data_IF_433716594931
#
_entry.id   IF_433716594931
#
_cell.length_a   1.000
_cell.length_b   1.000
_cell.length_c   1.000
_cell.angle_alpha   90.00
_cell.angle_beta   90.00
_cell.angle_gamma   90.00
#
_symmetry.space_group_name_H-M   'P 1'
#
loop_
_entity.id
_entity.type
_entity.pdbx_description
1 polymer ?
#
# COMPACT_ATOMS: atom_id res chain seq x y z
N UNK A 1 -19.47 27.43 -19.77
CA UNK A 1 -20.37 26.65 -18.76
C UNK A 1 -21.47 27.48 -18.39
N UNK A 2 -22.73 26.30 -19.29
CA UNK A 2 -24.06 26.94 -18.90
C UNK A 2 -24.08 27.35 -17.24
N UNK A 3 -24.98 28.55 -16.97
CA UNK A 3 -25.12 29.36 -16.02
C UNK A 3 -25.93 27.96 -14.99
N UNK A 4 -25.23 27.40 -14.08
CA UNK A 4 -26.62 26.61 -13.65
C UNK A 4 -27.01 27.21 -12.16
N UNK A 5 -28.06 27.20 -11.80
CA UNK A 5 -29.03 27.99 -10.88
C UNK A 5 -28.62 27.11 -9.75
N UNK A 6 -28.01 27.59 -8.14
CA UNK A 6 -27.70 27.10 -6.97
C UNK A 6 -29.08 27.16 -6.46
N UNK A 7 -28.83 25.32 -5.75
CA UNK A 7 -30.01 24.82 -5.03
C UNK A 7 -29.77 23.80 -4.21
N UNK A 8 -30.27 23.37 -3.08
CA UNK A 8 -29.34 22.41 -1.63
C UNK A 8 -28.88 21.50 -2.33
N UNK A 9 -28.67 21.00 -3.41
CA UNK A 9 -28.33 19.98 -4.03
C UNK A 9 -27.00 19.90 -4.38
N UNK A 10 -26.69 21.25 -4.97
CA UNK A 10 -25.27 21.95 -5.42
C UNK A 10 -24.21 22.91 -4.58
N UNK A 11 -25.23 23.63 -4.17
CA UNK A 11 -24.47 25.02 -3.36
C UNK A 11 -23.63 24.71 -2.55
N UNK A 12 -23.31 23.78 -2.30
CA UNK A 12 -21.81 22.95 -1.53
C UNK A 12 -20.86 22.79 -2.28
N UNK A 13 -20.90 22.73 -3.54
CA UNK A 13 -19.77 22.40 -4.72
C UNK A 13 -19.45 23.78 -5.06
N UNK A 14 -20.06 24.87 -5.08
CA UNK A 14 -19.62 26.34 -5.88
C UNK A 14 -18.75 27.28 -5.13
N UNK A 15 -17.56 27.60 -6.09
CA UNK A 15 -16.55 28.14 -5.50
C UNK A 15 -16.69 29.71 -5.86
N UNK A 16 -17.43 29.81 -7.22
CA UNK A 16 -17.45 31.48 -7.61
C UNK A 16 -18.96 31.00 -7.66
N UNK A 17 -20.22 32.15 -7.64
CA UNK A 17 -21.49 32.72 -7.79
C UNK A 17 -21.46 33.90 -9.05
N UNK A 18 -22.65 34.35 -9.14
CA UNK A 18 -23.28 35.72 -9.49
C UNK A 18 -24.67 35.37 -9.41
N UNK A 19 -25.13 37.23 -9.08
CA UNK A 19 -26.17 37.06 -8.62
C UNK A 19 -27.20 37.93 -9.89
N UNK A 20 -28.07 36.82 -9.86
CA UNK A 20 -28.99 36.53 -11.38
C UNK A 20 -29.94 37.84 -11.69
N UNK A 21 -30.70 38.94 -10.68
CA UNK A 21 -30.74 40.19 -10.58
C UNK A 21 -29.97 40.84 -11.09
N UNK A 22 -28.90 40.90 -10.72
CA UNK A 22 -28.17 42.09 -10.94
C UNK A 22 -26.53 41.65 -11.69
N UNK A 23 -26.47 41.02 -12.71
CA UNK A 23 -25.34 40.40 -13.11
C UNK A 23 -24.16 41.01 -13.05
N UNK A 24 -24.24 42.65 -13.56
CA UNK A 24 -23.34 43.74 -13.65
C UNK A 24 -22.58 44.04 -12.03
N UNK A 25 -22.91 43.02 -11.12
CA UNK A 25 -22.31 43.28 -9.65
C UNK A 25 -21.22 42.24 -9.29
N UNK A 26 -20.38 41.87 -10.73
CA UNK A 26 -19.84 40.91 -10.56
C UNK A 26 -19.73 39.40 -10.38
N UNK A 27 -18.74 38.61 -10.39
CA UNK A 27 -18.47 37.56 -9.45
C UNK A 27 -18.02 37.91 -7.72
N UNK A 28 -18.26 36.68 -7.20
CA UNK A 28 -18.57 36.49 -5.70
C UNK A 28 -18.12 35.27 -5.57
N UNK A 29 -16.81 35.37 -4.34
CA UNK A 29 -16.79 34.05 -4.00
C UNK A 29 -17.28 33.64 -2.95
N UNK A 30 -17.82 32.40 -2.91
CA UNK A 30 -19.02 31.20 -2.53
C UNK A 30 -18.07 30.57 -1.24
N UNK A 31 -18.77 30.82 0.09
CA UNK A 31 -18.43 29.60 1.05
C UNK A 31 -19.68 29.29 1.56
N UNK A 32 -19.41 28.07 1.15
CA UNK A 32 -20.35 27.04 2.04
C UNK A 32 -20.62 26.97 3.93
N UNK A 33 -21.79 27.05 4.17
CA UNK A 33 -21.86 27.13 5.58
C UNK A 33 -20.26 28.05 6.16
N UNK A 34 -19.88 29.02 5.41
CA UNK A 34 -19.02 30.18 5.96
C UNK A 34 -19.30 31.08 7.28
N UNK A 35 -20.59 30.64 7.89
CA UNK A 35 -20.97 31.13 9.25
C UNK A 35 -21.65 30.02 9.86
N UNK A 36 -21.62 30.13 11.28
CA UNK A 36 -22.98 29.31 11.93
C UNK A 36 -23.12 30.27 12.88
N UNK A 37 -24.52 29.59 13.30
CA UNK A 37 -25.28 30.87 14.45
C UNK A 37 -25.61 29.65 15.26
N UNK A 38 -25.44 29.90 16.92
CA UNK A 38 -26.20 28.84 17.55
C UNK A 38 -27.18 29.61 18.05
N UNK A 39 -29.20 28.83 18.03
CA UNK A 39 -29.89 28.84 18.71
C UNK A 39 -30.42 28.04 19.99
N UNK A 40 -30.36 28.41 20.61
CA UNK A 40 -30.01 27.77 22.02
C UNK A 40 -28.84 26.56 21.95
N UNK A 41 -29.37 25.78 23.00
CA UNK A 41 -28.46 24.42 23.35
C UNK A 41 -28.06 23.21 22.15
N UNK A 42 -29.55 22.95 21.51
CA UNK A 42 -29.35 22.03 20.68
C UNK A 42 -29.90 22.23 19.28
N UNK A 43 -29.59 23.75 19.02
CA UNK A 43 -29.78 23.94 17.26
C UNK A 43 -28.70 24.73 16.88
N UNK A 44 -27.62 24.35 15.54
CA UNK A 44 -27.09 25.07 15.29
C UNK A 44 -27.33 25.58 13.48
N UNK A 45 -27.76 26.59 13.29
CA UNK A 45 -27.80 27.24 12.09
C UNK A 45 -26.91 27.62 10.97
N UNK A 46 -26.82 26.96 9.81
CA UNK A 46 -25.43 27.43 9.03
C UNK A 46 -25.61 28.57 7.84
N UNK A 47 -25.48 29.41 7.90
CA UNK A 47 -25.36 30.47 6.78
C UNK A 47 -24.07 30.24 5.53
N UNK A 48 -24.68 30.33 4.18
CA UNK A 48 -23.36 30.58 3.00
C UNK A 48 -23.09 32.29 3.28
N UNK A 49 -21.79 32.28 3.01
CA UNK A 49 -21.35 33.67 2.62
C UNK A 49 -20.84 33.75 1.02
N UNK A 50 -21.80 34.60 0.56
CA UNK A 50 -20.79 35.13 -1.05
C UNK A 50 -20.01 36.55 -0.76
N UNK A 51 -18.95 36.40 -0.84
CA UNK A 51 -18.04 38.16 -1.07
C UNK A 51 -17.89 38.65 -2.45
N UNK A 52 -18.43 39.26 -2.35
CA UNK A 52 -17.58 40.64 -3.62
C UNK A 52 -16.57 40.41 -4.07
N UNK A 53 -15.93 39.75 -5.10
CA UNK A 53 -14.18 39.70 -5.31
C UNK A 53 -14.47 41.15 -5.83
N UNK A 54 -14.78 42.43 -6.11
CA UNK A 54 -14.47 43.48 -7.20
C UNK A 54 -14.52 44.43 -5.40
N UNK A 55 -15.18 44.14 -4.85
CA UNK A 55 -15.76 45.32 -3.61
C UNK A 55 -15.56 44.39 -2.20
N UNK A 56 -15.82 43.48 -2.10
CA UNK A 56 -14.98 42.80 -0.58
C UNK A 56 -16.34 42.48 0.29
N UNK A 57 -17.84 43.11 -0.62
CA UNK A 57 -18.86 42.90 0.14
C UNK A 57 -19.58 41.71 0.72
N UNK A 58 -19.32 41.52 1.74
CA UNK A 58 -20.39 39.77 2.47
C UNK A 58 -21.77 39.97 2.42
N UNK A 59 -22.22 39.09 1.98
CA UNK A 59 -23.46 38.65 1.87
C UNK A 59 -23.74 37.29 2.46
N UNK A 60 -24.90 37.46 3.69
CA UNK A 60 -25.17 36.07 4.02
C UNK A 60 -26.35 35.65 3.54
N UNK A 61 -26.44 34.37 3.02
CA UNK A 61 -27.24 33.55 2.15
C UNK A 61 -27.90 32.36 3.16
N UNK A 62 -29.22 32.12 3.36
CA UNK A 62 -29.61 30.94 3.85
C UNK A 62 -29.86 29.91 3.44
N UNK A 63 -29.24 29.17 3.63
CA UNK A 63 -29.30 27.48 3.45
C UNK A 63 -30.96 27.05 3.00
N UNK A 64 -31.57 27.17 1.59
CA UNK A 64 -32.96 27.07 1.74
C UNK A 64 -33.04 27.83 0.60
N UNK A 65 -33.59 26.94 -0.63
CA UNK A 65 -33.64 26.88 -2.15
C UNK A 65 -34.02 28.52 -2.29
N UNK A 66 -35.36 28.98 -1.57
CA UNK A 66 -35.77 30.29 -2.51
C UNK A 66 -34.68 31.40 -2.59
N UNK A 67 -33.32 31.78 -1.34
CA UNK A 67 -32.21 32.60 -1.49
C UNK A 67 -31.56 32.20 -2.15
N UNK A 68 -30.96 30.50 -2.39
CA UNK A 68 -30.09 29.80 -3.45
C UNK A 68 -30.89 30.16 -5.10
N UNK A 69 -31.53 29.88 -5.53
CA UNK A 69 -32.31 30.46 -6.38
C UNK A 69 -31.78 31.95 -7.57
N UNK A 70 -31.50 32.57 -6.22
CA UNK A 70 -31.45 33.77 -6.85
C UNK A 70 -29.50 34.23 -7.28
N UNK A 71 -29.27 32.95 -7.25
CA UNK A 71 -27.41 33.01 -7.64
C UNK A 71 -27.46 31.91 -8.43
N UNK A 72 -26.25 31.92 -9.41
CA UNK A 72 -25.67 30.98 -10.61
C UNK A 72 -24.46 30.94 -10.28
N UNK A 73 -23.97 29.54 -9.81
CA UNK A 73 -22.83 29.23 -10.27
C UNK A 73 -21.93 29.47 -11.61
N UNK A 74 -20.86 30.10 -11.12
CA UNK A 74 -19.80 30.50 -12.11
C UNK A 74 -18.77 29.50 -12.13
N UNK A 75 -18.43 28.73 -11.30
CA UNK A 75 -17.05 28.06 -11.29
C UNK A 75 -17.62 27.11 -9.93
N UNK A 76 -16.91 25.41 -10.30
CA UNK A 76 -17.59 24.52 -9.38
C UNK A 76 -16.02 24.18 -8.79
N UNK A 77 -16.20 23.83 -7.84
CA UNK A 77 -15.24 22.85 -6.96
C UNK A 77 -14.51 21.89 -7.79
N UNK A 78 -15.54 21.35 -8.15
CA UNK A 78 -15.22 20.02 -9.20
C UNK A 78 -16.46 19.68 -9.87
N UNK A 79 -16.54 18.61 -10.78
CA UNK A 79 -17.21 18.48 -11.82
C UNK A 79 -17.61 16.99 -11.60
N UNK A 80 -16.76 15.82 -11.27
CA UNK A 80 -17.20 14.92 -10.72
C UNK A 80 -18.19 14.71 -9.41
N UNK A 81 -19.67 14.16 -9.89
CA UNK A 81 -20.47 14.67 -8.63
C UNK A 81 -21.68 13.58 -8.55
N UNK A 82 -22.31 13.44 -7.24
CA UNK A 82 -23.30 12.51 -7.05
C UNK A 82 -24.77 13.39 -7.08
N UNK A 83 -24.95 14.65 -7.87
CA UNK A 83 -26.19 15.60 -7.79
C UNK A 83 -27.53 14.74 -8.68
N UNK A 84 -27.17 13.92 -9.83
CA UNK A 84 -28.15 12.96 -10.41
C UNK A 84 -29.13 11.97 -9.57
N UNK A 85 -27.74 11.65 -8.55
CA UNK A 85 -28.62 10.58 -7.19
C UNK A 85 -29.12 10.45 -6.16
N UNK A 86 -29.95 12.57 -6.24
CA UNK A 86 -30.19 12.85 -5.25
C UNK A 86 -31.64 12.55 -4.86
N UNK A 87 -32.84 12.36 -6.43
CA UNK A 87 -33.82 11.71 -5.68
C UNK A 87 -34.17 10.26 -5.43
N UNK A 88 -33.14 9.56 -5.84
CA UNK A 88 -32.67 8.32 -5.47
C UNK A 88 -32.46 8.06 -3.67
N UNK A 89 -31.64 8.68 -3.30
CA UNK A 89 -31.04 8.69 -1.87
C UNK A 89 -32.54 9.71 -1.04
N UNK A 90 -32.92 10.85 -1.97
CA UNK A 90 -34.48 11.01 -0.90
C UNK A 90 -35.34 9.56 -0.80
N UNK A 91 -35.71 8.63 -1.70
CA UNK A 91 -36.32 7.25 -1.74
C UNK A 91 -36.02 6.50 -1.03
N UNK A 92 -34.69 6.66 -0.70
CA UNK A 92 -33.99 5.62 0.51
C UNK A 92 -33.83 5.82 1.39
N UNK A 93 -34.30 7.50 1.87
CA UNK A 93 -34.26 7.71 3.70
C UNK A 93 -36.19 7.90 3.71
N UNK A 94 -36.91 7.60 2.74
CA UNK A 94 -38.50 7.78 2.71
C UNK A 94 -39.18 7.31 3.84
N UNK A 95 -38.64 5.91 4.10
CA UNK A 95 -38.81 4.96 5.09
C UNK A 95 -38.37 4.83 6.78
N UNK A 96 -37.64 5.94 6.61
CA UNK A 96 -36.78 6.09 7.99
C UNK A 96 -37.42 7.49 8.75
N UNK A 97 -36.81 7.96 9.99
CA UNK A 97 -37.22 8.62 10.97
C UNK A 97 -36.39 10.27 10.67
N UNK A 98 -35.98 10.33 9.41
CA UNK A 98 -35.39 11.47 9.55
C UNK A 98 -35.82 12.42 8.41
N UNK A 99 -35.80 13.60 8.17
CA UNK A 99 -36.07 14.07 6.75
C UNK A 99 -35.21 13.97 5.57
N UNK A 100 -36.04 13.14 4.70
CA UNK A 100 -35.10 12.42 3.81
C UNK A 100 -34.70 13.34 2.96
N UNK A 101 -34.78 14.50 2.19
CA UNK A 101 -34.15 15.22 1.63
C UNK A 101 -32.61 15.55 2.19
N UNK A 102 -32.43 15.98 3.69
CA UNK A 102 -31.52 16.34 4.30
C UNK A 102 -30.55 15.29 4.25
N UNK A 103 -31.34 14.04 4.65
CA UNK A 103 -30.19 12.54 4.57
C UNK A 103 -29.24 12.57 3.30
N UNK A 104 -30.55 12.44 2.15
CA UNK A 104 -30.28 12.38 0.99
C UNK A 104 -28.81 13.41 0.25
N UNK A 105 -28.67 15.03 0.67
CA UNK A 105 -27.38 15.51 0.70
C UNK A 105 -26.37 15.25 1.49
N UNK A 106 -26.57 14.77 2.73
CA UNK A 106 -25.62 14.12 3.78
C UNK A 106 -24.67 12.82 2.97
N UNK A 107 -25.56 12.28 2.82
CA UNK A 107 -24.92 10.66 2.16
C UNK A 107 -24.36 10.91 0.70
N UNK A 108 -24.99 12.07 0.03
CA UNK A 108 -24.59 12.61 -1.49
C UNK A 108 -22.84 13.15 -1.07
N UNK A 109 -23.11 14.18 -0.34
CA UNK A 109 -21.49 14.77 0.47
C UNK A 109 -20.82 13.99 0.48
N UNK A 110 -21.17 13.07 1.33
CA UNK A 110 -19.85 11.68 2.39
C UNK A 110 -19.38 11.17 1.38
N UNK A 111 -20.33 10.79 0.06
CA UNK A 111 -19.96 9.68 -0.79
C UNK A 111 -19.05 10.15 -1.92
N UNK A 112 -19.33 12.07 -2.53
CA UNK A 112 -18.21 13.03 -3.37
C UNK A 112 -17.03 12.93 -2.31
N UNK A 113 -17.04 13.57 -1.39
CA UNK A 113 -15.96 13.67 -0.25
C UNK A 113 -15.32 11.76 -0.59
N UNK A 114 -15.28 11.14 -0.27
CA UNK A 114 -15.03 9.60 -0.60
C UNK A 114 -14.23 9.65 -2.34
N UNK A 115 -15.38 10.10 -3.27
CA UNK A 115 -14.98 9.92 -4.61
C UNK A 115 -13.43 10.62 -5.01
N UNK A 116 -13.68 12.15 -4.33
CA UNK A 116 -12.31 12.84 -4.96
C UNK A 116 -11.54 12.80 -4.08
N UNK A 117 -11.12 12.09 -2.87
CA UNK A 117 -10.09 11.40 -2.18
C UNK A 117 -9.66 10.30 -2.60
N UNK A 118 -10.17 9.17 -4.13
CA UNK A 118 -9.94 8.26 -4.20
C UNK A 118 -9.41 8.80 -5.88
N UNK A 119 -9.86 9.73 -6.65
CA UNK A 119 -9.46 10.31 -7.74
C UNK A 119 -8.33 11.11 -8.03
N UNK A 120 -7.70 11.53 -6.93
CA UNK A 120 -6.63 12.40 -6.11
C UNK A 120 -5.56 10.91 -6.91
N UNK A 121 -5.60 9.66 -6.29
CA UNK A 121 -4.70 8.57 -6.46
C UNK A 121 -4.72 7.99 -7.26
N UNK A 122 -5.71 8.23 -8.47
CA UNK A 122 -6.30 7.80 -9.78
C UNK A 122 -5.61 8.30 -10.99
N UNK A 123 -4.40 7.98 -12.17
CA UNK A 123 -4.58 8.50 -13.33
C UNK A 123 -5.77 9.09 -13.91
N UNK A 124 -5.67 9.93 -14.61
CA UNK A 124 -6.43 11.27 -15.02
C UNK A 124 -7.09 10.28 -16.44
N UNK A 125 -6.44 9.54 -17.42
CA UNK A 125 -7.27 8.44 -18.38
C UNK A 125 -7.94 7.22 -17.64
N UNK A 126 -8.11 7.05 -16.22
CA UNK A 126 -8.70 6.03 -15.24
C UNK A 126 -9.97 6.94 -14.87
N UNK A 127 -9.91 8.06 -14.34
CA UNK A 127 -10.85 8.46 -13.63
C UNK A 127 -12.28 8.29 -14.14
N UNK A 128 -12.82 8.95 -15.10
CA UNK A 128 -14.06 8.59 -15.55
C UNK A 128 -14.65 7.36 -15.29
N UNK A 129 -13.96 6.02 -15.98
CA UNK A 129 -14.62 4.85 -15.88
C UNK A 129 -14.63 4.22 -14.48
N UNK A 130 -13.83 5.17 -13.41
CA UNK A 130 -13.84 4.74 -12.09
C UNK A 130 -15.05 5.35 -11.53
N UNK A 131 -15.29 6.53 -11.48
CA UNK A 131 -16.19 7.76 -11.45
C UNK A 131 -17.50 6.96 -11.61
N UNK A 132 -17.86 6.52 -12.82
CA UNK A 132 -18.99 5.87 -13.51
C UNK A 132 -19.48 4.42 -12.49
N UNK A 133 -18.48 3.78 -12.44
CA UNK A 133 -18.43 2.75 -11.26
C UNK A 133 -18.90 3.11 -10.09
N UNK A 134 -18.33 3.76 -9.66
CA UNK A 134 -18.55 4.24 -8.16
C UNK A 134 -20.02 5.09 -8.07
N UNK A 135 -20.63 5.78 -8.82
CA UNK A 135 -21.69 6.27 -9.41
C UNK A 135 -22.87 4.62 -8.96
N UNK A 136 -22.65 3.90 -9.73
CA UNK A 136 -23.33 2.59 -10.25
C UNK A 136 -23.56 2.68 -8.86
N UNK A 137 -22.15 2.16 -8.10
CA UNK A 137 -22.08 1.63 -6.80
C UNK A 137 -23.03 2.34 -5.93
N UNK A 138 -22.89 3.87 -5.56
CA UNK A 138 -23.56 4.58 -4.63
C UNK A 138 -25.40 4.54 -4.78
N UNK A 139 -25.53 4.13 -5.46
CA UNK A 139 -27.08 4.01 -6.80
C UNK A 139 -27.50 2.33 -5.67
N UNK A 140 -26.54 1.64 -5.85
CA UNK A 140 -26.87 0.45 -5.60
C UNK A 140 -27.47 0.31 -3.95
N UNK A 141 -26.52 1.31 -2.90
CA UNK A 141 -26.28 1.32 -1.68
C UNK A 141 -27.90 2.36 -1.43
N UNK A 142 -28.25 3.33 -2.01
CA UNK A 142 -29.21 3.51 -2.11
C UNK A 142 -30.39 2.67 -2.29
N UNK A 143 -30.75 2.09 -3.74
CA UNK A 143 -31.58 1.33 -3.45
C UNK A 143 -31.71 0.19 -3.15
N UNK A 144 -30.66 -0.55 -1.75
CA UNK A 144 -30.78 -1.19 -0.92
C UNK A 144 -31.64 -0.98 0.35
N UNK A 145 -30.85 0.29 0.69
CA UNK A 145 -31.16 1.31 2.07
C UNK A 145 -32.39 1.70 1.87
N UNK A 146 -33.67 1.90 0.71
CA UNK A 146 -34.71 2.00 0.56
C UNK A 146 -35.48 0.94 0.70
N UNK A 147 -35.13 -0.03 1.04
CA UNK A 147 -35.66 -1.05 1.51
C UNK A 147 -35.74 -1.72 2.67
N UNK A 148 -35.00 -0.88 3.65
CA UNK A 148 -35.05 -0.53 5.40
C UNK A 148 -36.09 0.43 6.02
N UNK A 149 -36.66 -0.22 6.33
CA UNK A 149 -38.38 0.38 7.08
C UNK A 149 -37.89 0.51 8.44
N UNK A 150 -38.26 1.87 9.21
CA UNK A 150 -38.25 1.70 10.40
C UNK A 150 -39.99 1.75 10.45
N UNK A 151 -39.73 0.66 12.03
CA UNK A 151 -41.08 0.91 12.95
C UNK A 151 -41.62 1.58 13.38
N UNK A 152 -41.00 3.24 13.81
CA UNK A 152 -41.70 4.35 14.07
C UNK A 152 -42.20 5.23 13.31
N UNK A 153 -41.78 4.62 11.82
CA UNK A 153 -42.75 5.29 10.53
C UNK A 153 -44.36 4.53 10.29
N UNK A 154 -43.71 2.99 10.00
CA UNK A 154 -44.55 2.13 9.53
C UNK A 154 -45.52 1.52 10.16
N UNK A 155 -45.09 1.83 12.19
CA UNK A 155 -45.88 1.73 12.99
C UNK A 155 -45.25 0.19 13.32
N UNK A 156 -45.58 -0.23 14.72
CA UNK A 156 -44.67 -1.22 15.42
C UNK A 156 -45.14 -2.84 15.09
N UNK A 157 -46.93 -2.34 15.45
CA UNK A 157 -47.49 -3.18 14.84
C UNK A 157 -47.40 -4.51 13.62
N UNK A 158 -47.45 -5.31 13.78
CA UNK A 158 -47.30 -6.61 13.15
C UNK A 158 -45.68 -6.16 11.79
N UNK A 159 -44.90 -5.11 12.22
CA UNK A 159 -43.96 -5.09 11.76
C UNK A 159 -42.56 -6.65 11.39
N UNK A 160 -42.70 -6.51 9.96
CA UNK A 160 -41.89 -8.10 10.22
C UNK A 160 -40.10 -7.57 10.14
N UNK A 161 -39.86 -7.73 11.41
CA UNK A 161 -38.32 -7.96 11.78
C UNK A 161 -37.52 -8.43 10.93
N UNK A 162 -38.17 -9.81 10.70
CA UNK A 162 -36.90 -10.60 9.76
C UNK A 162 -37.01 -10.26 8.38
N UNK A 163 -38.12 -9.43 7.96
CA UNK A 163 -37.66 -9.03 6.50
C UNK A 163 -36.77 -7.81 6.81
N UNK A 164 -37.06 -6.80 7.38
CA UNK A 164 -35.89 -5.87 8.04
C UNK A 164 -34.95 -6.37 7.88
N UNK A 165 -34.62 -7.26 8.89
CA UNK A 165 -32.99 -7.61 9.18
C UNK A 165 -32.23 -8.47 8.15
N UNK A 166 -32.99 -8.89 7.14
CA UNK A 166 -32.77 -9.74 5.69
C UNK A 166 -32.17 -8.43 4.89
N UNK A 167 -33.04 -7.02 5.00
CA UNK A 167 -32.72 -5.75 3.89
C UNK A 167 -31.45 -5.31 4.59
N UNK A 168 -31.14 -5.25 5.87
CA UNK A 168 -29.97 -4.65 6.87
C UNK A 168 -28.88 -5.39 6.35
N UNK A 169 -29.02 -6.29 6.53
CA UNK A 169 -27.89 -7.71 6.02
C UNK A 169 -27.58 -7.45 4.31
N UNK A 170 -28.40 -7.55 3.72
CA UNK A 170 -28.50 -7.01 2.16
C UNK A 170 -27.59 -5.66 2.03
N UNK A 171 -28.37 -4.59 2.78
CA UNK A 171 -27.26 -3.23 2.43
C UNK A 171 -26.01 -3.55 3.40
N UNK A 172 -25.62 -3.78 4.23
CA UNK A 172 -24.40 -4.06 5.21
C UNK A 172 -23.25 -4.85 3.85
N UNK A 173 -23.71 -5.76 3.63
CA UNK A 173 -22.65 -6.16 2.57
C UNK A 173 -22.51 -6.06 0.99
N UNK A 174 -23.48 -5.13 1.02
CA UNK A 174 -23.86 -4.03 -0.23
C UNK A 174 -22.60 -2.55 0.20
N UNK A 175 -22.63 -2.43 1.47
CA UNK A 175 -21.25 -1.30 1.76
C UNK A 175 -19.83 -2.15 2.03
N UNK A 176 -19.69 -3.43 2.13
CA UNK A 176 -18.39 -4.48 2.09
C UNK A 176 -18.31 -4.49 0.60
N UNK A 177 -19.18 -4.88 0.29
CA UNK A 177 -18.69 -5.34 -1.41
C UNK A 177 -18.22 -3.76 -2.29
N UNK A 178 -18.91 -2.70 -1.84
CA UNK A 178 -18.09 -1.44 -2.36
C UNK A 178 -16.87 -0.82 -1.79
N UNK A 179 -16.80 -1.42 -0.35
CA UNK A 179 -15.29 -1.07 -0.01
C UNK A 179 -14.38 -1.83 -0.40
N UNK A 180 -14.46 -3.18 -0.23
CA UNK A 180 -13.63 -4.26 -0.97
C UNK A 180 -13.23 -3.82 -2.28
N UNK A 181 -14.48 -3.48 -3.87
CA UNK A 181 -14.12 -2.89 -5.01
C UNK A 181 -13.45 -1.69 -4.81
N UNK A 182 -13.57 -0.67 -3.76
CA UNK A 182 -12.42 0.13 -3.92
C UNK A 182 -10.82 -0.08 -3.38
N UNK A 183 -10.64 -0.75 -2.54
CA UNK A 183 -9.52 -1.00 -2.09
C UNK A 183 -9.41 -1.80 -2.89
N UNK A 184 -9.51 -3.30 -3.55
CA UNK A 184 -9.02 -3.84 -5.07
C UNK A 184 -8.79 -2.74 -5.73
N UNK A 185 -9.37 -1.54 -6.05
CA UNK A 185 -9.44 -0.86 -7.50
C UNK A 185 -8.07 0.15 -7.02
N UNK A 186 -7.91 0.41 -5.73
CA UNK A 186 -6.78 1.25 -5.57
C UNK A 186 -5.21 0.10 -5.68
N UNK A 187 -5.30 -1.07 -4.89
CA UNK A 187 -4.47 -1.83 -5.32
C UNK A 187 -4.24 -2.02 -6.35
N UNK A 188 -4.95 -1.96 -7.39
CA UNK A 188 -5.06 -2.36 -8.90
C UNK A 188 -3.76 -1.31 -9.60
N UNK A 189 -4.24 -0.21 -9.21
CA UNK A 189 -4.01 1.31 -9.30
C UNK A 189 -2.14 1.17 -9.01
N UNK A 190 -1.96 0.97 -7.49
CA UNK A 190 -0.53 0.87 -7.22
C UNK A 190 0.32 -0.02 -7.99
N UNK A 191 -0.53 -0.97 -8.28
CA UNK A 191 0.60 -2.23 -9.01
C UNK A 191 0.41 -1.60 -10.27
N UNK A 192 -0.29 -0.76 -11.18
CA UNK A 192 0.02 -0.50 -12.48
C UNK A 192 1.13 0.82 -12.90
N UNK A 193 1.19 1.71 -11.45
CA UNK A 193 2.10 2.55 -11.13
C UNK A 193 3.39 1.98 -10.80
N UNK A 194 3.61 1.31 -10.14
CA UNK A 194 5.10 0.14 -10.08
C UNK A 194 5.09 -0.35 -11.21
N UNK A 195 4.19 -1.09 -11.85
CA UNK A 195 4.79 -1.77 -13.22
C UNK A 195 5.58 -0.96 -14.03
N UNK A 196 4.82 0.78 -14.06
CA UNK A 196 5.06 1.75 -14.91
C UNK A 196 6.43 2.24 -14.50
N UNK A 197 6.91 2.12 -13.69
CA UNK A 197 8.04 2.73 -12.82
C UNK A 197 9.66 2.13 -14.03
N UNK A 198 9.96 3.02 -14.36
CA UNK A 198 11.45 2.64 -15.12
C UNK A 198 12.68 1.64 -13.98
N UNK A 199 13.28 0.82 -14.45
CA UNK A 199 14.35 0.49 -13.81
C UNK A 199 15.27 1.47 -12.93
N UNK A 200 15.54 2.50 -13.48
CA UNK A 200 16.18 3.54 -13.01
C UNK A 200 15.59 4.06 -11.69
N UNK A 201 13.98 4.34 -11.99
CA UNK A 201 13.32 4.90 -10.67
C UNK A 201 12.91 3.81 -10.23
N UNK A 202 12.62 2.45 -9.96
CA UNK A 202 13.06 1.70 -9.16
C UNK A 202 14.77 1.67 -8.32
N UNK A 203 15.83 1.89 -8.80
CA UNK A 203 17.07 1.90 -8.46
C UNK A 203 16.75 3.00 -7.41
N UNK A 204 16.44 4.10 -7.67
CA UNK A 204 16.26 5.40 -6.99
C UNK A 204 15.72 5.29 -6.09
N UNK A 205 14.54 4.61 -5.61
CA UNK A 205 13.65 4.70 -4.31
C UNK A 205 13.85 3.32 -3.80
N UNK A 206 14.45 2.24 -4.22
CA UNK A 206 15.37 1.32 -3.04
C UNK A 206 16.68 2.18 -2.60
N UNK A 207 17.02 3.06 -3.17
CA UNK A 207 18.21 3.87 -2.42
C UNK A 207 17.77 4.91 -1.62
N UNK A 208 16.84 5.29 -1.86
CA UNK A 208 16.16 6.70 -1.02
C UNK A 208 15.60 5.57 0.29
N UNK A 209 14.91 4.50 -0.26
CA UNK A 209 14.38 3.54 1.36
C UNK A 209 15.68 3.11 2.18
N UNK A 210 17.30 3.21 1.54
CA UNK A 210 17.96 2.23 2.46
C UNK A 210 19.13 3.32 2.65
N UNK A 211 18.72 4.75 2.09
CA UNK A 211 19.26 5.86 2.80
C UNK A 211 18.69 6.27 3.80
N UNK A 212 17.02 6.26 4.09
CA UNK A 212 16.21 6.57 4.98
C UNK A 212 16.30 5.67 5.86
N UNK A 213 16.69 4.41 6.28
CA UNK A 213 17.31 3.48 6.91
C UNK A 213 18.80 3.83 7.85
N UNK A 214 19.82 4.04 7.43
CA UNK A 214 20.86 4.68 7.20
C UNK A 214 20.95 5.90 8.34
N UNK A 215 20.48 6.93 7.26
CA UNK A 215 20.55 8.13 8.45
C UNK A 215 20.29 8.62 9.29
N UNK A 216 19.37 7.91 10.25
CA UNK A 216 19.06 8.16 11.36
C UNK A 216 20.21 7.73 12.47
N UNK A 217 20.54 6.19 12.18
CA UNK A 217 22.11 5.94 12.23
C UNK A 217 23.27 6.67 12.39
N UNK A 218 23.43 7.44 11.28
CA UNK A 218 24.64 8.16 11.22
C UNK A 218 24.48 9.45 12.20
N UNK A 219 23.25 10.05 12.05
CA UNK A 219 22.76 11.11 12.72
C UNK A 219 22.97 10.75 14.55
N UNK A 220 22.27 9.86 14.80
CA UNK A 220 22.88 9.65 16.14
C UNK A 220 24.39 9.39 16.65
N UNK A 221 25.22 8.79 15.54
CA UNK A 221 26.67 8.67 16.02
C UNK A 221 27.37 9.92 15.75
N UNK A 222 26.65 11.17 15.03
CA UNK A 222 27.40 12.32 15.08
C UNK A 222 26.83 13.25 16.78
N UNK A 223 25.48 13.02 16.84
CA UNK A 223 25.04 13.47 17.91
C UNK A 223 26.11 13.15 19.61
N UNK A 224 26.22 12.20 19.60
CA UNK A 224 27.41 11.51 20.30
C UNK A 224 28.53 11.76 20.45
N UNK A 225 29.15 12.09 19.11
CA UNK A 225 30.19 12.59 19.04
C UNK A 225 30.59 14.20 19.51
N UNK A 226 29.41 14.46 18.90
CA UNK A 226 28.84 16.35 19.24
C UNK A 226 29.07 16.54 21.17
N UNK A 227 28.44 15.67 21.83
CA UNK A 227 28.15 15.49 23.56
C UNK A 227 26.80 15.45 23.25
N UNK A 228 25.96 15.85 21.98
CA UNK A 228 24.34 16.31 22.01
C UNK A 228 23.36 15.32 22.97
N UNK A 229 24.26 13.95 22.41
CA UNK A 229 23.51 13.04 23.28
C UNK A 229 24.35 12.13 24.12
N UNK A 230 24.05 12.15 25.32
CA UNK A 230 24.84 11.32 26.37
C UNK A 230 24.26 10.09 27.06
N UNK A 231 25.18 9.44 27.55
CA UNK A 231 24.86 7.78 27.83
C UNK A 231 24.55 6.92 27.04
N UNK A 232 25.37 7.29 25.42
CA UNK A 232 24.99 5.95 24.40
C UNK A 232 26.05 5.88 23.88
N UNK A 233 26.94 4.70 23.46
CA UNK A 233 28.01 3.93 22.98
C UNK A 233 27.94 4.11 21.68
N UNK A 234 28.80 4.71 21.13
CA UNK A 234 29.36 5.03 19.92
C UNK A 234 29.36 4.02 18.97
N UNK A 235 29.93 2.64 19.57
CA UNK A 235 30.37 1.92 18.73
C UNK A 235 29.06 1.19 18.49
N UNK A 236 28.39 0.76 19.20
CA UNK A 236 26.98 0.16 18.84
C UNK A 236 26.34 1.03 17.89
N UNK A 237 26.41 1.86 17.64
CA UNK A 237 25.65 2.91 16.24
C UNK A 237 26.51 2.77 15.08
N UNK A 238 28.12 2.57 15.29
CA UNK A 238 28.90 2.09 14.21
C UNK A 238 28.75 0.83 13.56
N UNK A 239 28.52 0.00 14.58
CA UNK A 239 28.04 -2.27 14.36
C UNK A 239 26.80 -2.08 13.76
N UNK A 240 25.84 -1.40 14.28
CA UNK A 240 24.55 -0.95 13.77
C UNK A 240 24.74 -0.97 12.26
N UNK A 241 25.40 0.61 11.78
CA UNK A 241 25.11 0.87 10.62
C UNK A 241 26.17 -0.13 9.51
N UNK A 242 26.64 -0.57 10.18
CA UNK A 242 27.72 -1.52 9.49
C UNK A 242 27.50 -2.72 8.97
N UNK A 243 26.19 -3.20 9.79
CA UNK A 243 25.47 -4.38 9.90
C UNK A 243 24.53 -4.52 9.08
N UNK A 244 23.95 -3.01 8.96
CA UNK A 244 22.81 -2.68 7.85
C UNK A 244 23.52 -2.70 5.95
N UNK A 245 24.99 -2.05 5.99
CA UNK A 245 25.37 -2.25 4.81
C UNK A 245 25.71 -3.23 4.67
N UNK A 246 26.61 -4.74 5.46
CA UNK A 246 26.71 -6.02 5.27
C UNK A 246 25.65 -6.80 4.86
N UNK A 247 24.43 -6.71 5.45
CA UNK A 247 23.40 -7.46 5.09
C UNK A 247 22.96 -7.00 3.51
N UNK A 248 22.90 -6.35 3.09
CA UNK A 248 22.81 -5.45 1.64
C UNK A 248 24.06 -6.57 0.75
N UNK A 249 25.13 -6.00 1.45
CA UNK A 249 26.46 -6.90 0.36
C UNK A 249 26.22 -8.36 0.76
N UNK A 250 25.64 -8.94 1.65
CA UNK A 250 25.41 -10.20 1.43
C UNK A 250 24.39 -10.80 0.46
N UNK A 251 23.35 -9.73 0.12
CA UNK A 251 22.21 -9.98 -0.61
C UNK A 251 22.57 -9.54 -2.17
N UNK A 252 23.95 -9.10 -2.28
CA UNK A 252 24.44 -9.09 -3.54
C UNK A 252 24.39 -7.75 -4.44
N UNK A 253 23.82 -6.67 -3.79
CA UNK A 253 23.05 -5.66 -3.73
C UNK A 253 24.32 -4.62 -4.30
N UNK A 254 25.19 -5.12 -5.18
CA UNK A 254 26.45 -4.07 -4.69
C UNK A 254 26.05 -2.69 -5.43
N UNK A 255 24.95 -2.00 -6.34
CA UNK A 255 24.76 -0.44 -6.62
C UNK A 255 24.30 0.45 -5.20
N UNK A 256 23.85 -0.66 -4.30
CA UNK A 256 22.93 0.17 -3.28
C UNK A 256 24.12 0.08 -2.12
N UNK A 257 25.32 -0.88 -2.30
CA UNK A 257 25.89 -0.71 -0.88
C UNK A 257 27.29 0.65 -1.62
N UNK A 258 27.47 0.94 -3.00
CA UNK A 258 28.32 1.54 -3.72
C UNK A 258 27.74 2.98 -3.35
N UNK A 259 26.40 3.09 -3.79
CA UNK A 259 26.13 4.78 -3.09
C UNK A 259 25.94 4.54 -1.67
N UNK A 260 25.68 3.73 -1.22
CA UNK A 260 25.88 3.35 0.42
C UNK A 260 27.07 4.15 1.05
N UNK A 261 27.79 3.60 0.63
CA UNK A 261 29.47 3.86 0.92
C UNK A 261 30.07 5.52 0.77
N UNK A 262 29.56 5.87 -1.15
CA UNK A 262 29.78 7.29 -1.27
C UNK A 262 28.67 8.40 -0.27
N UNK A 263 27.81 8.09 -0.38
CA UNK A 263 26.71 8.52 0.91
C UNK A 263 27.42 8.94 1.90
N UNK A 264 28.17 7.81 2.69
CA UNK A 264 28.54 7.66 4.00
C UNK A 264 29.90 8.67 4.09
N UNK A 265 30.78 8.23 2.77
CA UNK A 265 31.97 9.74 2.45
C UNK A 265 31.53 10.84 2.72
N UNK A 266 30.66 11.10 1.73
CA UNK A 266 30.09 12.28 1.74
C UNK A 266 29.82 13.44 2.67
N UNK A 267 29.29 12.64 3.67
CA UNK A 267 28.11 13.06 5.00
C UNK A 267 29.19 12.87 5.88
N UNK A 268 30.66 12.24 6.07
CA UNK A 268 31.63 11.98 6.81
C UNK A 268 32.48 13.14 6.36
N UNK A 269 32.58 13.68 5.41
CA UNK A 269 33.67 14.76 5.15
C UNK A 269 33.44 16.20 5.70
N UNK A 270 32.38 16.08 5.98
CA UNK A 270 31.37 17.26 6.92
C UNK A 270 31.53 17.17 8.24
N UNK A 271 32.15 16.50 8.55
CA UNK A 271 32.17 15.72 10.21
C UNK A 271 33.41 15.96 10.59
N UNK A 272 34.11 16.59 12.09
CA UNK A 272 35.26 16.52 12.56
C UNK A 272 36.17 14.94 12.46
N UNK A 273 34.86 14.28 13.55
CA UNK A 273 35.12 12.40 13.56
C UNK A 273 34.45 11.97 12.26
N UNK A 274 35.29 10.94 11.56
CA UNK A 274 34.58 10.53 10.24
C UNK A 274 33.97 8.91 11.01
N UNK A 275 32.63 8.98 10.26
CA UNK A 275 31.75 7.51 10.74
C UNK A 275 32.39 6.53 11.11
N UNK A 276 33.26 6.43 10.04
CA UNK A 276 34.22 4.89 9.65
C UNK A 276 35.81 5.14 9.40
N UNK A 277 36.08 4.70 9.81
CA UNK A 277 37.99 5.23 10.05
C UNK A 277 38.13 4.79 8.08
N UNK A 278 39.24 5.15 7.45
CA UNK A 278 39.71 4.68 6.09
C UNK A 278 40.26 3.23 6.37
N UNK A 279 40.73 2.91 7.45
CA UNK A 279 40.66 1.34 7.48
C UNK A 279 39.83 0.51 7.99
N UNK A 280 38.80 0.93 8.04
CA UNK A 280 37.41 0.37 8.07
C UNK A 280 36.92 -0.96 7.21
N UNK A 281 36.74 -1.92 8.16
CA UNK A 281 36.48 -3.45 6.69
C UNK A 281 35.42 -2.74 5.75
N UNK A 282 34.13 -2.12 6.14
CA UNK A 282 33.14 -1.73 5.33
C UNK A 282 33.39 -1.08 4.48
N UNK A 283 34.78 -0.64 3.96
CA UNK A 283 35.35 -0.24 2.35
C UNK A 283 35.84 -1.06 1.77
N UNK A 284 35.81 -2.15 2.16
CA UNK A 284 36.28 -3.99 1.29
C UNK A 284 34.47 -3.97 0.97
N UNK A 285 33.44 -3.78 1.39
CA UNK A 285 32.42 -4.80 1.22
C UNK A 285 31.90 -4.31 -0.30
N UNK A 286 32.33 -3.24 -1.18
CA UNK A 286 31.93 -3.32 -2.21
C UNK A 286 32.75 -4.26 -3.07
N UNK A 287 33.70 -4.71 -2.72
CA UNK A 287 34.56 -5.66 -3.30
C UNK A 287 34.07 -6.60 -3.43
N UNK A 288 33.81 -6.96 -2.39
CA UNK A 288 32.93 -8.70 -1.42
C UNK A 288 31.66 -8.45 -2.36
N UNK A 289 31.05 -7.30 -2.50
CA UNK A 289 30.01 -7.84 -3.05
C UNK A 289 29.46 -7.68 -4.73
N UNK A 290 30.52 -6.91 -5.45
CA UNK A 290 30.81 -7.06 -6.65
C UNK A 290 31.11 -8.86 -7.28
N UNK A 291 31.99 -9.71 -6.41
CA UNK A 291 32.38 -11.20 -6.32
C UNK A 291 31.14 -11.92 -6.14
N UNK A 292 30.34 -11.36 -5.16
CA UNK A 292 29.11 -12.17 -4.54
C UNK A 292 28.22 -12.11 -5.87
N UNK A 293 27.78 -11.05 -6.62
CA UNK A 293 26.58 -10.89 -7.82
C UNK A 293 27.09 -11.52 -8.73
N UNK A 294 28.97 -11.77 -8.98
CA UNK A 294 29.28 -11.98 -9.92
C UNK A 294 28.88 -13.94 -9.83
N UNK A 295 29.35 -14.11 -8.68
CA UNK A 295 29.24 -15.41 -8.24
C UNK A 295 27.72 -16.22 -8.61
N UNK A 296 26.76 -15.48 -8.04
CA UNK A 296 25.18 -15.64 -8.22
C UNK A 296 24.86 -15.34 -9.52
N UNK A 297 25.34 -14.48 -10.57
CA UNK A 297 24.60 -14.51 -11.65
C UNK A 297 25.07 -15.68 -12.40
N UNK A 298 26.64 -16.46 -12.06
CA UNK A 298 27.31 -17.29 -13.53
C UNK A 298 26.44 -18.81 -12.64
N UNK A 299 26.28 -18.71 -11.15
CA UNK A 299 25.44 -20.06 -10.58
C UNK A 299 24.03 -19.85 -10.97
N UNK A 300 23.40 -18.62 -11.63
CA UNK A 300 21.60 -18.55 -12.12
C UNK A 300 21.65 -19.19 -13.38
N UNK A 301 22.86 -18.92 -14.25
CA UNK A 301 22.86 -19.59 -15.67
C UNK A 301 22.96 -20.86 -15.87
N UNK A 302 23.90 -21.58 -14.56
CA UNK A 302 23.53 -22.86 -14.47
C UNK A 302 22.55 -23.51 -14.81
N UNK A 303 22.29 -24.49 -15.01
CA UNK A 303 20.80 -25.54 -14.95
C UNK A 303 21.01 -26.28 -13.79
N UNK A 304 19.58 -26.12 -13.18
CA UNK A 304 20.02 -27.27 -11.95
C UNK A 304 20.52 -28.99 -12.75
N UNK A 305 21.31 -29.50 -11.74
CA UNK A 305 21.75 -31.16 -12.12
C UNK A 305 20.93 -31.90 -11.49
N UNK A 306 20.04 -32.86 -11.81
CA UNK A 306 19.66 -33.45 -11.05
C UNK A 306 20.28 -35.25 -11.36
N UNK A 307 20.25 -35.88 -10.09
CA UNK A 307 21.14 -37.25 -10.33
C UNK A 307 20.05 -38.25 -9.40
N UNK A 308 19.23 -39.20 -9.95
CA UNK A 308 18.65 -40.14 -9.55
C UNK A 308 19.40 -41.30 -8.91
N UNK A 309 19.00 -41.54 -7.52
CA UNK A 309 19.61 -42.73 -6.43
C UNK A 309 18.18 -43.13 -5.96
N UNK A 310 18.48 -44.59 -5.68
CA UNK A 310 17.63 -45.33 -4.93
C UNK A 310 16.62 -44.52 -4.13
N UNK A 311 15.14 -44.66 -4.37
CA UNK A 311 13.88 -43.86 -3.99
C UNK A 311 14.51 -42.38 -3.32
N UNK A 312 15.63 -41.79 -4.10
CA UNK A 312 15.46 -40.26 -4.02
C UNK A 312 15.83 -39.69 -5.25
N UNK A 313 16.17 -38.21 -5.26
CA UNK A 313 16.70 -37.86 -6.51
C UNK A 313 17.46 -36.57 -5.95
N UNK A 314 18.75 -36.54 -6.05
CA UNK A 314 19.66 -35.41 -5.86
C UNK A 314 19.86 -34.25 -6.97
N UNK A 315 19.28 -32.90 -6.32
CA UNK A 315 19.11 -31.95 -7.17
C UNK A 315 19.63 -30.99 -6.67
N UNK A 316 21.27 -30.81 -7.20
CA UNK A 316 22.69 -29.52 -7.19
C UNK A 316 21.47 -28.29 -8.22
N UNK A 317 20.94 -27.52 -6.98
CA UNK A 317 20.32 -26.37 -7.64
C UNK A 317 21.39 -25.13 -7.33
N UNK A 318 21.96 -24.52 -8.23
CA UNK A 318 22.95 -23.75 -8.58
C UNK A 318 22.29 -22.22 -8.15
N UNK A 319 21.15 -21.86 -8.76
CA UNK A 319 20.80 -20.62 -8.41
C UNK A 319 20.19 -20.42 -7.27
N UNK A 320 20.07 -21.08 -6.11
CA UNK A 320 19.60 -20.84 -4.66
C UNK A 320 20.94 -21.25 -4.13
N UNK A 321 22.11 -21.85 -4.52
CA UNK A 321 23.21 -22.31 -3.84
C UNK A 321 22.72 -23.42 -3.03
N UNK A 322 21.99 -24.16 -3.25
CA UNK A 322 21.31 -25.82 -2.25
C UNK A 322 21.75 -26.88 -2.94
N UNK A 323 22.13 -27.81 -2.35
CA UNK A 323 21.90 -29.09 -2.27
C UNK A 323 20.48 -29.96 -1.99
N UNK A 324 20.04 -30.31 -2.65
CA UNK A 324 18.12 -30.47 -2.52
C UNK A 324 18.03 -32.49 -2.64
N UNK A 325 17.53 -33.41 -1.38
CA UNK A 325 17.44 -34.30 -1.76
C UNK A 325 15.79 -34.81 -1.65
N UNK A 326 15.15 -34.68 -3.12
CA UNK A 326 13.66 -35.20 -2.78
C UNK A 326 13.57 -36.63 -2.91
N UNK A 327 12.55 -37.53 -1.93
CA UNK A 327 12.25 -38.37 -2.04
C UNK A 327 10.82 -38.70 -2.37
N UNK A 328 10.52 -39.88 -3.37
CA UNK A 328 9.48 -40.50 -3.50
C UNK A 328 8.49 -40.32 -2.77
N UNK A 329 8.55 -41.09 -1.36
CA UNK A 329 7.71 -41.34 -0.45
C UNK A 329 8.36 -40.39 0.52
N UNK A 330 7.56 -40.83 1.66
CA UNK A 330 8.32 -39.96 3.38
C UNK A 330 9.22 -40.99 3.93
N UNK A 331 10.51 -40.45 3.85
CA UNK A 331 11.39 -41.49 4.63
C UNK A 331 11.56 -41.86 5.74
N UNK A 332 11.85 -42.82 6.36
CA UNK A 332 11.31 -43.55 7.54
C UNK A 332 11.83 -42.70 8.66
N UNK A 333 11.98 -42.76 10.19
CA UNK A 333 12.79 -42.10 10.76
C UNK A 333 13.79 -42.06 11.42
N UNK A 334 14.41 -43.04 10.85
CA UNK A 334 16.41 -43.21 10.86
C UNK A 334 16.66 -42.30 9.85
N UNK A 335 15.86 -42.63 8.96
CA UNK A 335 16.77 -41.57 7.45
C UNK A 335 16.76 -39.94 8.10
N UNK A 336 15.25 -39.39 8.47
CA UNK A 336 15.19 -37.98 8.99
C UNK A 336 15.93 -37.53 9.99
N UNK A 337 16.16 -38.99 11.25
CA UNK A 337 17.17 -38.49 12.19
C UNK A 337 18.42 -38.10 11.54
N UNK A 338 19.19 -38.93 10.23
CA UNK A 338 20.41 -39.31 10.02
C UNK A 338 20.37 -37.84 8.97
N UNK A 339 19.16 -37.55 8.14
CA UNK A 339 19.52 -35.91 7.50
C UNK A 339 19.67 -34.72 8.28
N UNK A 340 19.00 -34.76 9.71
CA UNK A 340 19.12 -33.89 10.53
C UNK A 340 19.90 -33.74 11.41
N UNK A 341 21.45 -35.08 11.82
CA UNK A 341 22.32 -35.03 12.20
C UNK A 341 23.51 -34.50 10.90
N UNK A 342 23.42 -34.57 9.86
CA UNK A 342 24.40 -34.08 8.85
C UNK A 342 23.86 -32.82 8.13
N UNK A 343 22.88 -32.01 9.04
CA UNK A 343 22.91 -30.52 9.05
C UNK A 343 21.48 -30.62 7.40
N UNK A 344 21.01 -31.63 6.94
CA UNK A 344 19.84 -31.42 6.05
C UNK A 344 18.34 -30.83 6.76
N UNK A 345 18.24 -29.73 6.33
CA UNK A 345 16.81 -28.62 6.84
C UNK A 345 15.76 -29.68 6.32
N UNK A 346 14.35 -29.67 6.44
CA UNK A 346 13.03 -29.83 5.18
C UNK A 346 12.38 -28.38 5.26
N UNK A 347 12.52 -28.39 3.80
CA UNK A 347 11.78 -27.48 3.31
C UNK A 347 10.50 -27.29 2.57
N UNK A 348 9.34 -26.97 3.05
CA UNK A 348 8.48 -27.55 2.54
C UNK A 348 7.69 -27.26 1.78
N UNK A 349 8.21 -25.98 1.27
CA UNK A 349 7.70 -24.92 -0.20
C UNK A 349 8.83 -26.14 -1.26
N UNK A 350 9.44 -26.49 -1.34
CA UNK A 350 10.10 -27.10 -2.55
C UNK A 350 9.89 -28.90 -2.01
N UNK A 351 9.57 -29.44 -0.89
CA UNK A 351 9.27 -30.74 -0.52
C UNK A 351 10.40 -31.68 -0.65
N UNK A 352 11.83 -31.06 -0.25
CA UNK A 352 13.07 -31.39 -0.18
C UNK A 352 13.48 -31.35 0.84
N UNK A 353 14.61 -31.54 1.38
CA UNK A 353 15.89 -31.81 2.34
C UNK A 353 16.63 -31.01 2.27
N UNK A 354 16.95 -29.98 2.44
CA UNK A 354 17.98 -29.42 2.11
C UNK A 354 18.93 -28.89 2.45
N UNK A 355 20.55 -28.33 2.11
CA UNK A 355 21.30 -27.51 2.50
C UNK A 355 22.49 -26.19 1.91
N UNK A 356 23.15 -26.06 2.52
CA UNK A 356 24.22 -25.38 1.22
C UNK A 356 24.97 -25.70 0.64
N UNK A 357 24.93 -25.65 -1.05
CA UNK A 357 25.68 -26.21 -1.46
C UNK A 357 27.65 -26.01 -0.94
N UNK A 358 28.28 -27.21 -1.10
CA UNK A 358 29.50 -27.08 -0.75
C UNK A 358 29.84 -28.35 -0.98
N UNK A 359 31.49 -28.37 -0.64
CA UNK A 359 32.10 -29.74 -0.71
C UNK A 359 31.64 -30.65 0.41
N UNK A 360 31.65 -30.26 1.55
CA UNK A 360 30.87 -31.28 2.52
C UNK A 360 29.85 -31.51 1.92
N UNK A 361 28.92 -30.59 1.88
CA UNK A 361 27.48 -30.51 0.72
C UNK A 361 27.04 -32.43 0.80
N UNK A 362 28.25 -32.73 -0.78
CA UNK A 362 28.03 -34.19 -1.71
C UNK A 362 28.79 -34.97 -0.64
N UNK A 363 29.71 -34.94 0.18
CA UNK A 363 30.24 -35.90 1.36
C UNK A 363 28.71 -36.61 2.20
N UNK A 364 27.96 -35.58 2.65
CA UNK A 364 27.27 -35.77 3.67
C UNK A 364 26.12 -36.20 2.82
N UNK A 365 25.68 -35.96 1.95
CA UNK A 365 24.72 -36.43 0.90
C UNK A 365 25.02 -37.87 0.81
N UNK A 366 26.17 -38.26 -0.04
CA UNK A 366 26.67 -39.59 -0.20
C UNK A 366 26.79 -40.37 1.26
N UNK A 367 26.49 -40.05 2.40
CA UNK A 367 26.50 -40.75 3.81
C UNK A 367 25.18 -41.05 4.08
N UNK A 368 24.54 -40.11 3.70
CA UNK A 368 23.15 -40.26 4.08
C UNK A 368 22.69 -41.57 3.26
N UNK A 369 22.97 -41.66 2.01
CA UNK A 369 22.23 -42.76 1.39
C UNK A 369 22.80 -43.97 1.75
N UNK A 370 24.16 -43.80 1.43
CA UNK A 370 24.95 -45.33 1.09
C UNK A 370 25.57 -45.76 2.27
N UNK A 371 25.62 -45.10 3.44
CA UNK A 371 26.00 -45.13 4.99
C UNK A 371 27.86 -45.27 4.51
N UNK A 372 28.26 -46.65 5.55
CA UNK A 372 29.52 -46.72 5.41
C UNK A 372 29.73 -47.97 3.60
N UNK A 373 28.81 -48.37 3.32
CA UNK A 373 28.77 -49.57 2.19
C UNK A 373 30.14 -48.72 0.94
N UNK A 374 30.40 -49.49 0.52
CA UNK A 374 31.85 -49.44 -0.59
C UNK A 374 31.49 -49.32 -2.00
N UNK A 375 29.75 -49.29 -2.13
CA UNK A 375 29.50 -49.47 -3.40
C UNK A 375 29.87 -48.73 -4.60
N UNK A 376 30.15 -49.64 -6.14
CA UNK A 376 30.43 -49.05 -7.24
C UNK A 376 29.66 -47.72 -7.52
N UNK A 377 28.29 -47.96 -7.01
CA UNK A 377 27.22 -47.13 -7.36
C UNK A 377 27.34 -45.55 -6.40
N UNK A 378 27.92 -45.52 -5.06
CA UNK A 378 28.28 -44.53 -4.21
C UNK A 378 29.69 -44.09 -5.04
N UNK A 379 30.59 -44.23 -5.94
CA UNK A 379 31.42 -44.35 -5.99
C UNK A 379 31.27 -43.42 -7.61
N UNK A 380 30.39 -43.71 -8.01
CA UNK A 380 29.87 -43.60 -9.31
C UNK A 380 28.99 -41.96 -9.25
N UNK A 381 27.89 -42.01 -8.23
CA UNK A 381 27.26 -40.71 -7.69
C UNK A 381 28.20 -39.41 -7.05
N UNK A 382 29.26 -40.00 -6.33
CA UNK A 382 30.24 -39.37 -5.20
C UNK A 382 30.81 -38.21 -6.39
N UNK A 383 31.53 -39.19 -7.62
CA UNK A 383 32.14 -38.33 -9.29
C UNK A 383 30.93 -37.58 -9.41
N UNK A 384 29.73 -38.22 -9.80
CA UNK A 384 28.99 -37.45 -10.52
C UNK A 384 28.88 -36.07 -9.70
N UNK A 385 28.48 -36.20 -8.22
CA UNK A 385 28.04 -34.38 -8.06
C UNK A 385 29.20 -33.61 -7.70
N UNK A 386 30.67 -34.42 -7.44
CA UNK A 386 31.99 -33.72 -7.29
C UNK A 386 32.42 -33.07 -8.88
N UNK A 387 31.69 -33.51 -9.95
CA UNK A 387 31.70 -32.96 -11.15
C UNK A 387 30.32 -32.08 -11.48
N UNK A 388 29.87 -31.60 -10.81
CA UNK A 388 28.68 -30.98 -10.96
C UNK A 388 29.29 -29.65 -10.10
N UNK A 389 29.74 -29.82 -9.01
CA UNK A 389 29.88 -28.76 -8.13
C UNK A 389 30.97 -27.58 -8.55
#
# INVERSE_FOLDING_TARGET
MEATTLSLRNCHRAIKVRLKSAPEKGEWKWSWHGKSEHSGFFSETFYNIATNIATGESVEVKDIDLTLQEWEAVEWAYDMNLESLYEQGVRAFSGTSHVPEQRSMQYIRMYETLLLSDIEKIPEAEREAYYDKFKNWVGILFSKQSSILSPMITGPARFNNRRNTSANNAYDKAVEDFNKWRENYAKGVLRRIEAAKTPEQRAAEEWENFRKELLPTMSSIVDIDEGRARGYNRALFVSSLYGKIERKAHNGQSALVVAALDYIKEYSARLRKPIFTPRHKVWKLAETCKWREAVMKKNAERESAEFPAEGCTIVVNYAENRLQIVYDEKPSATVRDSLKKCAFHWAPTEGAWQRQLTTSAISAAVHVLFGYDDSEAKKELSNKLYQAL
#
